data_IF_162554391085
#
_entry.id   IF_162554391085
#
_cell.length_a   1.000
_cell.length_b   1.000
_cell.length_c   1.000
_cell.angle_alpha   90.00
_cell.angle_beta   90.00
_cell.angle_gamma   90.00
#
_symmetry.space_group_name_H-M   'P 1'
#
loop_
_entity.id
_entity.type
_entity.pdbx_description
1 polymer ?
#
# COMPACT_ATOMS: atom_id res chain seq x y z
N UNK A 1 -28.75 -53.24 -20.76
CA UNK A 1 -27.63 -53.56 -20.11
C UNK A 1 -26.26 -52.30 -20.53
N UNK A 2 -26.37 -51.61 -21.19
CA UNK A 2 -25.35 -50.78 -21.51
C UNK A 2 -26.00 -48.83 -21.71
N UNK A 3 -27.32 -49.04 -21.46
CA UNK A 3 -27.54 -47.33 -20.50
C UNK A 3 -27.66 -46.75 -19.63
N UNK A 4 -27.63 -48.07 -18.67
CA UNK A 4 -27.15 -47.74 -17.42
C UNK A 4 -25.60 -46.84 -17.14
N UNK A 5 -25.02 -47.48 -17.91
CA UNK A 5 -23.41 -47.31 -17.74
C UNK A 5 -23.10 -46.22 -18.37
N UNK A 6 -23.86 -45.18 -19.74
CA UNK A 6 -23.93 -44.30 -19.87
C UNK A 6 -23.81 -42.84 -18.96
N UNK A 7 -24.97 -43.45 -18.26
CA UNK A 7 -25.71 -42.44 -17.33
C UNK A 7 -24.57 -42.41 -16.00
N UNK A 8 -24.09 -43.22 -15.91
CA UNK A 8 -22.71 -42.99 -14.64
C UNK A 8 -22.06 -42.31 -14.90
N UNK A 9 -21.22 -42.62 -16.12
CA UNK A 9 -19.96 -41.96 -17.04
C UNK A 9 -20.18 -40.13 -17.27
N UNK A 10 -21.53 -40.11 -17.12
CA UNK A 10 -21.98 -38.74 -17.32
C UNK A 10 -21.97 -38.07 -15.85
N UNK A 11 -22.41 -38.70 -14.57
CA UNK A 11 -22.60 -38.16 -13.63
C UNK A 11 -20.98 -37.94 -13.23
N UNK A 12 -20.11 -38.77 -13.48
CA UNK A 12 -18.84 -38.32 -12.85
C UNK A 12 -17.97 -37.38 -13.46
N UNK A 13 -18.34 -37.23 -14.61
CA UNK A 13 -17.31 -35.96 -15.65
C UNK A 13 -18.09 -34.92 -14.98
N UNK A 14 -19.63 -34.84 -14.60
CA UNK A 14 -19.79 -33.89 -14.42
C UNK A 14 -19.40 -33.10 -12.85
N UNK A 15 -19.51 -34.13 -12.12
CA UNK A 15 -18.83 -33.70 -10.73
C UNK A 15 -17.19 -33.12 -10.69
N UNK A 16 -16.34 -33.62 -11.95
CA UNK A 16 -15.29 -33.27 -12.16
C UNK A 16 -15.06 -32.29 -12.67
N UNK A 17 -15.99 -31.73 -13.69
CA UNK A 17 -16.20 -29.81 -14.50
C UNK A 17 -16.71 -29.24 -12.84
N UNK A 18 -17.56 -29.68 -12.22
CA UNK A 18 -17.91 -29.07 -10.98
C UNK A 18 -16.49 -28.28 -9.99
N UNK A 19 -16.16 -29.67 -9.25
CA UNK A 19 -14.76 -29.42 -8.65
C UNK A 19 -13.44 -28.39 -9.02
N UNK A 20 -13.54 -28.71 -10.90
CA UNK A 20 -12.47 -28.09 -11.61
C UNK A 20 -12.89 -26.55 -11.61
N UNK A 21 -14.02 -25.99 -11.80
CA UNK A 21 -15.01 -25.00 -11.96
C UNK A 21 -14.88 -24.24 -10.35
N UNK A 22 -15.21 -24.76 -9.26
CA UNK A 22 -14.88 -24.35 -8.64
C UNK A 22 -13.47 -23.91 -7.47
N UNK A 23 -12.52 -24.64 -7.79
CA UNK A 23 -10.68 -24.36 -7.77
C UNK A 23 -10.90 -22.65 -8.18
N UNK A 24 -11.27 -22.89 -9.70
CA UNK A 24 -11.10 -21.63 -10.51
C UNK A 24 -12.04 -20.10 -9.96
N UNK A 25 -13.20 -20.50 -9.56
CA UNK A 25 -13.91 -19.54 -8.73
C UNK A 25 -13.29 -19.19 -7.73
N UNK A 26 -12.70 -19.96 -6.73
CA UNK A 26 -11.69 -19.61 -5.50
C UNK A 26 -10.81 -18.66 -5.89
N UNK A 27 -9.80 -18.81 -6.95
CA UNK A 27 -9.21 -18.96 -7.33
C UNK A 27 -8.77 -17.28 -7.82
N UNK A 28 -10.05 -16.99 -8.56
CA UNK A 28 -10.34 -15.80 -9.16
C UNK A 28 -11.21 -14.61 -7.75
N UNK A 29 -11.74 -15.03 -6.69
CA UNK A 29 -11.80 -14.40 -5.52
C UNK A 29 -10.81 -13.92 -5.14
N UNK A 30 -9.83 -14.76 -4.68
CA UNK A 30 -8.67 -14.77 -3.99
C UNK A 30 -7.89 -13.71 -4.59
N UNK A 31 -7.87 -14.09 -5.51
CA UNK A 31 -6.55 -12.55 -6.98
C UNK A 31 -7.80 -11.31 -6.56
N UNK A 32 -8.95 -10.83 -6.48
CA UNK A 32 -9.32 -10.03 -6.56
C UNK A 32 -9.06 -9.15 -5.57
N UNK A 33 -9.30 -9.81 -3.88
CA UNK A 33 -9.43 -9.86 -2.28
C UNK A 33 -7.65 -9.29 -2.33
N UNK A 34 -6.28 -9.86 -2.75
CA UNK A 34 -5.44 -9.68 -3.28
C UNK A 34 -5.38 -7.94 -3.86
N UNK A 35 -5.67 -8.09 -4.81
CA UNK A 35 -5.44 -6.57 -5.70
C UNK A 35 -6.05 -5.53 -5.56
N UNK A 36 -7.40 -5.68 -4.51
CA UNK A 36 -7.45 -4.54 -4.07
C UNK A 36 -7.29 -3.57 -3.06
N UNK A 37 -6.58 -5.23 -2.11
CA UNK A 37 -5.67 -4.51 -0.37
C UNK A 37 -4.15 -4.07 -1.02
N UNK A 38 -3.85 -4.38 -2.42
CA UNK A 38 -2.00 -3.72 -2.59
C UNK A 38 -2.80 -2.71 -3.43
N UNK A 39 -3.62 -2.51 -4.09
CA UNK A 39 -4.45 -1.25 -4.71
C UNK A 39 -4.43 0.13 -3.09
N UNK A 40 -5.65 -0.29 -2.53
CA UNK A 40 -5.54 0.64 -1.35
C UNK A 40 -3.97 0.64 -0.48
N UNK A 41 -3.31 -0.13 -0.91
CA UNK A 41 -1.82 0.48 0.33
C UNK A 41 -0.58 0.69 -0.80
N UNK A 42 -1.07 0.70 -1.98
CA UNK A 42 -0.04 1.43 -2.92
C UNK A 42 -0.65 2.81 -2.88
N UNK A 43 -1.49 2.80 -3.10
CA UNK A 43 -2.74 4.48 -3.00
C UNK A 43 -2.37 5.32 -1.85
N UNK A 44 -1.97 4.68 -0.48
CA UNK A 44 -1.65 5.33 0.35
C UNK A 44 -0.30 5.59 0.76
N UNK A 45 0.12 4.34 0.14
CA UNK A 45 2.29 5.35 0.01
C UNK A 45 2.71 5.82 -0.75
N UNK A 46 1.66 5.87 -2.55
CA UNK A 46 1.98 6.97 -3.20
C UNK A 46 1.24 8.54 -2.64
N UNK A 47 0.24 8.25 -1.51
CA UNK A 47 -0.28 9.73 -1.37
C UNK A 47 0.63 10.60 0.10
N UNK A 48 1.54 9.30 0.98
CA UNK A 48 2.14 10.19 1.71
C UNK A 48 3.52 10.01 1.25
N UNK A 49 3.76 10.07 0.07
CA UNK A 49 5.53 10.32 -0.84
C UNK A 49 5.20 11.67 -1.14
N UNK A 50 3.77 11.73 -1.91
CA UNK A 50 3.58 13.26 -2.35
C UNK A 50 3.40 14.42 -1.20
N UNK A 51 2.47 14.04 -0.12
CA UNK A 51 2.30 14.67 0.77
C UNK A 51 3.85 15.31 1.36
N UNK A 52 4.84 14.00 1.96
CA UNK A 52 6.27 14.89 2.68
C UNK A 52 6.99 15.22 1.56
N UNK A 53 7.10 14.88 0.11
CA UNK A 53 7.85 15.34 -0.74
C UNK A 53 6.98 17.39 -0.69
N UNK A 54 6.00 17.38 -0.95
CA UNK A 54 5.18 18.79 -0.86
C UNK A 54 5.68 19.36 0.58
N UNK A 55 5.09 19.24 1.37
CA UNK A 55 5.67 19.74 2.80
C UNK A 55 6.56 19.83 3.14
N UNK A 56 7.91 19.18 2.77
CA UNK A 56 9.20 19.28 3.28
C UNK A 56 9.73 20.68 2.01
N UNK A 57 8.86 20.95 1.10
CA UNK A 57 10.14 22.02 0.13
C UNK A 57 8.68 23.41 0.33
N UNK A 58 7.87 23.42 1.08
CA UNK A 58 7.04 24.28 1.55
C UNK A 58 7.75 25.28 3.07
N UNK A 59 8.07 23.71 3.69
CA UNK A 59 8.45 24.31 4.63
C UNK A 59 9.68 24.65 5.07
N UNK A 60 10.53 24.52 3.79
CA UNK A 60 12.15 24.91 3.47
C UNK A 60 11.57 26.62 2.65
N UNK A 61 10.44 26.39 2.08
CA UNK A 61 10.32 28.24 1.46
C UNK A 61 9.51 28.73 2.61
N UNK A 62 8.60 28.92 3.36
CA UNK A 62 7.53 29.15 4.48
C UNK A 62 8.39 29.76 5.29
N UNK A 63 8.75 28.52 5.85
CA UNK A 63 9.04 28.52 7.79
C UNK A 63 10.19 28.78 8.01
N UNK A 64 11.23 28.40 7.12
CA UNK A 64 13.07 28.56 7.21
C UNK A 64 13.18 28.90 5.89
N UNK A 65 13.15 29.94 6.07
CA UNK A 65 13.51 31.18 4.35
C UNK A 65 14.84 31.68 4.72
N UNK A 66 16.47 31.34 3.44
CA UNK A 66 17.37 30.92 3.54
C UNK A 66 18.03 32.80 3.65
N UNK A 67 17.52 33.37 4.54
CA UNK A 67 18.30 34.96 4.49
C UNK A 67 17.78 34.60 6.31
N UNK A 68 18.95 36.12 6.89
CA UNK A 68 19.22 36.32 7.85
C UNK A 68 18.01 36.85 8.15
N UNK A 69 16.79 37.68 8.37
CA UNK A 69 15.99 37.77 8.77
C UNK A 69 15.40 36.64 8.96
N UNK A 70 14.91 35.75 7.84
CA UNK A 70 13.99 34.43 7.92
C UNK A 70 14.91 33.62 8.99
N UNK A 71 15.72 33.68 9.49
CA UNK A 71 16.61 32.67 10.50
C UNK A 71 15.87 33.83 12.00
N UNK A 72 16.48 35.18 11.91
CA UNK A 72 15.29 35.50 13.72
C UNK A 72 14.27 35.60 13.28
N UNK A 73 13.56 35.41 12.13
CA UNK A 73 12.02 35.34 12.37
C UNK A 73 11.41 33.99 12.58
N UNK A 74 12.18 33.18 12.10
CA UNK A 74 12.19 31.41 12.17
C UNK A 74 11.05 30.97 13.36
N UNK A 75 11.67 31.58 14.58
CA UNK A 75 11.49 30.56 15.62
C UNK A 75 10.16 31.34 16.00
N UNK A 76 9.64 32.50 16.11
CA UNK A 76 8.10 32.90 15.34
C UNK A 76 7.16 32.78 14.71
N UNK A 77 7.78 32.09 13.61
CA UNK A 77 6.76 31.09 12.25
C UNK A 77 6.92 29.80 12.41
N UNK A 78 7.54 29.42 12.82
CA UNK A 78 7.65 27.71 13.21
C UNK A 78 6.72 27.21 14.28
N UNK A 79 6.41 28.48 15.12
CA UNK A 79 4.71 28.27 16.19
C UNK A 79 3.65 28.08 15.34
N UNK A 80 3.27 28.87 13.73
CA UNK A 80 2.82 29.30 13.07
C UNK A 80 1.54 27.84 12.55
N UNK A 81 0.64 28.15 13.20
CA UNK A 81 -0.20 26.02 12.66
C UNK A 81 -0.05 25.63 11.19
N UNK A 82 0.27 26.30 10.29
CA UNK A 82 0.54 25.48 8.90
C UNK A 82 2.10 25.57 8.88
N UNK A 83 3.23 25.27 9.64
CA UNK A 83 4.19 25.24 9.88
C UNK A 83 4.39 24.10 10.70
N UNK A 84 3.70 24.10 11.69
CA UNK A 84 3.88 22.99 12.80
C UNK A 84 2.62 21.94 12.08
N UNK A 85 1.87 21.88 11.01
CA UNK A 85 1.07 20.95 10.35
C UNK A 85 2.01 20.53 9.35
N UNK A 86 3.25 21.06 8.50
CA UNK A 86 3.95 20.59 7.52
C UNK A 86 5.02 19.81 8.28
N UNK A 87 5.41 20.19 9.71
CA UNK A 87 6.71 19.43 10.96
C UNK A 87 5.98 18.19 10.90
N UNK A 88 4.61 18.20 11.70
CA UNK A 88 3.96 16.81 11.51
C UNK A 88 4.17 15.70 10.70
N UNK A 89 3.45 16.05 9.31
CA UNK A 89 3.70 15.17 7.90
C UNK A 89 5.09 14.96 7.46
N UNK A 90 6.06 15.77 7.84
CA UNK A 90 7.21 15.89 7.38
C UNK A 90 8.07 14.48 8.44
N UNK A 91 7.80 14.72 9.83
CA UNK A 91 8.00 13.25 10.81
C UNK A 91 7.44 12.41 10.74
N UNK A 92 5.98 12.80 10.54
CA UNK A 92 4.78 11.31 10.72
C UNK A 92 4.89 10.28 9.21
N UNK A 93 4.78 11.49 7.98
CA UNK A 93 5.44 10.52 7.17
C UNK A 93 6.87 9.83 6.25
N UNK A 94 7.36 10.33 7.17
CA UNK A 94 8.82 9.96 7.17
C UNK A 94 9.07 8.45 7.67
N UNK A 95 8.64 8.48 9.10
CA UNK A 95 8.27 7.21 9.91
C UNK A 95 7.20 6.21 8.91
N UNK A 96 6.05 6.53 8.41
CA UNK A 96 5.12 5.87 7.74
C UNK A 96 5.86 5.26 6.52
N UNK A 97 6.64 6.09 5.90
CA UNK A 97 7.58 5.36 4.84
C UNK A 97 8.71 4.31 4.97
N UNK A 98 9.52 4.94 6.34
CA UNK A 98 10.03 3.74 6.87
C UNK A 98 9.89 2.28 7.01
N UNK A 99 9.10 2.40 8.15
CA UNK A 99 8.39 1.37 8.31
C UNK A 99 7.32 0.45 7.00
N UNK A 100 7.24 1.24 5.86
CA UNK A 100 6.48 0.51 4.81
C UNK A 100 7.95 -0.08 3.93
N UNK A 101 9.21 0.39 4.20
CA UNK A 101 10.15 0.00 3.40
C UNK A 101 10.61 -1.27 4.08
N UNK A 102 11.03 -0.83 5.72
CA UNK A 102 11.30 -2.46 6.44
C UNK A 102 10.17 -3.35 5.88
N UNK A 103 9.09 -2.97 6.12
CA UNK A 103 7.86 -4.26 6.10
C UNK A 103 8.46 -5.03 4.62
N UNK A 104 8.55 -4.26 3.74
CA UNK A 104 9.09 -4.87 2.39
C UNK A 104 10.94 -5.44 2.61
N UNK A 105 11.39 -4.85 2.96
CA UNK A 105 12.55 -5.52 2.99
C UNK A 105 12.73 -6.86 4.20
N UNK A 106 11.77 -6.73 4.91
CA UNK A 106 11.30 -7.71 5.72
C UNK A 106 10.70 -9.42 5.31
N UNK A 107 9.56 -8.94 3.97
CA UNK A 107 9.34 -9.66 3.37
C UNK A 107 10.48 -10.21 2.16
N UNK A 108 11.16 -9.70 1.56
CA UNK A 108 12.44 -9.71 0.84
C UNK A 108 13.42 -10.54 1.72
N UNK A 109 13.70 -10.13 2.57
CA UNK A 109 14.74 -11.06 3.66
C UNK A 109 14.17 -12.50 3.93
N UNK A 110 13.15 -12.69 3.87
CA UNK A 110 12.41 -14.01 4.53
C UNK A 110 12.16 -14.67 3.25
N UNK A 111 12.70 -14.38 2.00
CA UNK A 111 12.22 -15.11 0.86
C UNK A 111 13.68 -15.34 0.34
N UNK A 112 14.93 -14.50 0.66
CA UNK A 112 16.29 -14.83 0.30
C UNK A 112 16.81 -15.88 1.17
N UNK A 113 16.81 -15.28 2.88
CA UNK A 113 17.16 -16.33 3.96
C UNK A 113 16.86 -17.32 4.79
N UNK A 114 15.20 -17.53 4.11
CA UNK A 114 14.47 -18.85 4.12
C UNK A 114 14.24 -19.39 3.15
#
# INVERSE_FOLDING_TARGET
MKTSRNAVNIVYEKEETKSSMSSFIEFREQASRYFKTFIELFGIYMFWIVLHYICSNLYASWCTKYTIIGFIISPFVASAPHCTAFRWVITNGGNVITTMWITFGTWCAKKILL
#
